data_IF_692369061726
#
_entry.id   IF_692369061726
#
_cell.length_a   1.000
_cell.length_b   1.000
_cell.length_c   1.000
_cell.angle_alpha   90.00
_cell.angle_beta   90.00
_cell.angle_gamma   90.00
#
_symmetry.space_group_name_H-M   'P 1'
#
loop_
_entity.id
_entity.type
_entity.pdbx_description
1 polymer ?
#
# COMPACT_ATOMS: atom_id res chain seq x y z
N UNK A 1 10.89 -21.78 9.32
CA UNK A 1 9.89 -21.00 8.64
C UNK A 1 9.35 -20.19 9.75
N UNK A 2 8.48 -20.77 11.33
CA UNK A 2 8.20 -19.98 11.98
C UNK A 2 9.23 -18.51 12.12
N UNK A 3 10.11 -18.81 12.53
CA UNK A 3 11.00 -17.07 13.01
C UNK A 3 10.77 -16.09 11.64
N UNK A 4 10.79 -16.26 10.05
CA UNK A 4 10.59 -15.25 9.23
C UNK A 4 8.99 -14.98 9.49
N UNK A 5 8.43 -15.91 9.40
CA UNK A 5 6.61 -15.68 9.72
C UNK A 5 6.16 -14.27 10.83
N UNK A 6 7.39 -14.56 12.07
CA UNK A 6 7.24 -13.60 13.15
C UNK A 6 7.61 -12.42 12.64
N UNK A 7 8.84 -12.58 12.29
CA UNK A 7 9.41 -11.62 11.65
C UNK A 7 9.07 -10.14 10.55
N UNK A 8 8.07 -11.17 9.85
CA UNK A 8 7.63 -10.53 8.65
C UNK A 8 6.19 -10.16 8.78
N UNK A 9 5.55 -10.61 10.38
CA UNK A 9 3.77 -9.79 10.50
C UNK A 9 4.43 -9.17 11.69
N UNK A 10 5.23 -9.19 12.25
CA UNK A 10 5.18 -8.40 13.57
C UNK A 10 6.32 -7.45 13.87
N UNK A 11 7.21 -7.38 13.34
CA UNK A 11 8.18 -6.28 13.13
C UNK A 11 8.00 -5.21 12.60
N UNK A 12 8.18 -4.07 13.75
CA UNK A 12 8.29 -2.66 12.92
C UNK A 12 8.96 -1.99 12.17
N UNK A 13 9.05 -1.37 11.18
CA UNK A 13 9.68 -0.87 10.30
C UNK A 13 10.10 0.75 10.34
N UNK A 14 10.77 1.27 10.92
CA UNK A 14 12.28 2.66 11.21
C UNK A 14 13.27 2.55 10.34
N UNK A 15 12.99 3.46 9.11
CA UNK A 15 14.09 3.54 8.25
C UNK A 15 15.15 2.17 7.71
N UNK A 16 14.11 1.43 7.28
CA UNK A 16 14.62 0.64 6.57
C UNK A 16 15.27 -1.09 7.43
N UNK A 17 15.10 -0.72 8.76
CA UNK A 17 15.45 -1.53 9.74
C UNK A 17 14.43 -1.79 10.67
N UNK A 18 14.81 -3.08 10.88
CA UNK A 18 13.29 -4.14 11.40
C UNK A 18 13.26 -4.32 13.02
N UNK A 19 12.16 -4.16 14.07
CA UNK A 19 12.45 -4.26 15.45
C UNK A 19 11.09 -4.86 16.10
N UNK A 20 11.81 -6.04 16.28
CA UNK A 20 10.05 -6.50 17.17
C UNK A 20 10.06 -5.54 18.49
N UNK A 21 8.66 -5.33 18.86
CA UNK A 21 8.35 -4.56 19.85
C UNK A 21 7.30 -5.35 20.47
N UNK A 22 8.06 -6.18 21.73
CA UNK A 22 7.20 -6.56 22.35
C UNK A 22 5.88 -5.96 22.95
N UNK A 23 4.50 -6.16 23.31
CA UNK A 23 3.56 -5.92 23.62
C UNK A 23 2.81 -4.71 22.47
N UNK A 24 3.51 -3.71 22.40
CA UNK A 24 3.17 -3.17 20.97
C UNK A 24 2.98 -4.32 19.86
N UNK A 25 3.53 -4.97 19.30
CA UNK A 25 3.17 -6.31 18.33
C UNK A 25 1.68 -6.82 18.55
N UNK A 26 1.32 -6.45 19.95
CA UNK A 26 -0.14 -7.32 19.93
C UNK A 26 -1.69 -6.46 19.33
N UNK A 27 -1.02 -5.24 19.07
CA UNK A 27 -2.40 -4.06 19.05
C UNK A 27 -2.55 -5.06 17.67
N UNK A 28 -3.91 -5.43 16.74
CA UNK A 28 -4.46 -5.69 15.74
C UNK A 28 -4.44 -4.56 14.91
N UNK A 29 -5.04 -4.76 14.05
CA UNK A 29 -5.45 -3.82 12.38
C UNK A 29 -6.74 -3.18 12.18
N UNK A 30 -7.01 -2.23 12.26
CA UNK A 30 -8.34 -1.73 12.14
C UNK A 30 -8.25 -0.15 10.84
N UNK A 31 -8.42 -0.10 9.57
CA UNK A 31 -7.96 0.78 9.00
C UNK A 31 -8.90 2.87 10.06
N UNK A 32 -7.76 3.57 9.33
CA UNK A 32 -8.54 4.23 10.55
C UNK A 32 -9.81 5.08 9.89
N UNK A 33 -10.83 5.62 11.36
CA UNK A 33 -12.24 5.83 10.25
C UNK A 33 -12.12 6.98 9.29
N UNK A 34 -11.33 8.00 9.70
CA UNK A 34 -11.47 9.35 8.93
C UNK A 34 -10.29 8.70 7.62
N UNK A 35 -10.72 9.20 6.57
CA UNK A 35 -10.56 9.41 4.98
C UNK A 35 -9.13 9.71 5.17
N UNK A 36 -8.19 9.34 4.72
CA UNK A 36 -7.18 9.45 4.56
C UNK A 36 -6.29 9.90 2.83
N UNK A 37 -5.51 10.27 2.65
CA UNK A 37 -4.49 10.12 1.49
C UNK A 37 -3.22 9.14 1.74
N UNK A 38 -2.56 8.05 0.74
CA UNK A 38 -1.55 7.44 1.05
C UNK A 38 -0.80 8.73 1.03
N UNK A 39 0.81 8.11 2.05
CA UNK A 39 1.70 9.21 2.55
C UNK A 39 2.36 7.96 2.89
N UNK A 40 3.15 6.80 2.22
CA UNK A 40 4.11 6.40 2.24
C UNK A 40 4.92 6.05 3.88
N UNK A 41 4.02 5.76 4.97
CA UNK A 41 3.92 5.27 6.22
C UNK A 41 4.23 6.87 6.83
N UNK A 42 3.58 8.29 6.49
CA UNK A 42 3.78 9.48 7.53
C UNK A 42 2.63 9.13 8.63
N UNK A 43 1.46 8.73 8.23
CA UNK A 43 0.51 8.50 9.70
C UNK A 43 1.29 7.32 10.21
N UNK A 44 1.88 6.47 10.29
CA UNK A 44 2.47 5.50 11.19
C UNK A 44 3.66 6.32 11.99
N UNK A 45 4.37 6.82 11.01
CA UNK A 45 5.61 8.48 11.79
C UNK A 45 5.00 9.00 13.31
N UNK A 46 3.89 9.29 12.70
CA UNK A 46 3.06 10.29 13.42
C UNK A 46 2.85 9.94 15.08
N UNK A 47 2.66 8.64 14.66
CA UNK A 47 2.12 7.99 16.10
C UNK A 47 2.82 6.91 15.90
N UNK A 48 4.21 6.56 16.02
CA UNK A 48 5.11 5.09 16.34
C UNK A 48 6.41 6.16 16.23
N UNK A 49 7.09 6.74 17.58
CA UNK A 49 8.31 7.60 17.55
C UNK A 49 9.12 6.69 18.22
N UNK A 50 9.81 6.27 17.26
CA UNK A 50 11.10 5.34 17.99
C UNK A 50 12.28 6.88 18.37
N UNK A 51 12.56 6.44 20.04
CA UNK A 51 13.79 7.35 20.70
C UNK A 51 15.08 6.23 21.30
N UNK A 52 15.58 7.03 21.34
CA UNK A 52 16.93 6.17 21.49
C UNK A 52 17.07 5.19 22.38
N UNK A 53 16.06 4.70 23.30
CA UNK A 53 15.81 4.13 24.80
C UNK A 53 14.30 3.59 24.17
N UNK A 54 13.72 3.59 23.86
CA UNK A 54 12.39 3.21 23.55
C UNK A 54 11.51 3.59 22.49
N UNK A 55 10.47 2.81 22.24
CA UNK A 55 9.51 3.32 21.26
C UNK A 55 8.09 3.79 22.40
N UNK A 56 7.82 4.98 21.29
CA UNK A 56 6.61 5.38 22.23
C UNK A 56 5.21 5.29 21.06
N UNK A 57 4.62 4.93 21.35
CA UNK A 57 2.97 4.45 20.26
C UNK A 57 1.98 5.44 21.07
N UNK A 58 1.39 6.51 20.18
CA UNK A 58 0.20 7.16 20.44
C UNK A 58 -0.90 7.04 19.80
N UNK A 59 -1.97 6.52 20.33
CA UNK A 59 -3.50 6.01 19.69
C UNK A 59 -3.80 6.83 18.35
N UNK A 60 -3.81 5.97 17.85
CA UNK A 60 -4.06 6.58 16.15
C UNK A 60 -6.23 7.14 16.27
N UNK A 61 -6.67 6.93 17.30
CA UNK A 61 -7.90 6.75 17.59
C UNK A 61 -8.62 7.12 18.92
N UNK A 62 -9.94 7.07 19.12
CA UNK A 62 -10.27 7.08 20.12
C UNK A 62 -10.54 5.93 20.86
N UNK A 63 -10.19 5.39 21.78
CA UNK A 63 -10.82 3.77 22.19
C UNK A 63 -11.55 3.46 23.45
N UNK A 64 -12.91 3.21 23.51
CA UNK A 64 -13.60 3.68 24.32
C UNK A 64 -13.15 1.75 25.58
N UNK A 65 -13.06 2.49 26.71
CA UNK A 65 -13.24 1.54 27.96
C UNK A 65 -14.00 0.03 27.40
N UNK A 66 -12.59 -1.06 27.46
CA UNK A 66 -13.37 -2.34 27.56
C UNK A 66 -13.45 -2.92 25.80
N UNK A 67 -13.44 -1.65 25.07
CA UNK A 67 -13.16 -2.08 23.88
C UNK A 67 -11.46 -2.42 23.43
N UNK A 68 -11.53 -3.33 22.44
CA UNK A 68 -10.22 -3.30 21.86
C UNK A 68 -9.35 -2.71 21.32
N UNK A 69 -8.02 -2.43 21.72
CA UNK A 69 -7.21 -1.33 20.82
C UNK A 69 -6.74 -1.72 19.54
N UNK A 70 -7.00 -0.74 18.48
CA UNK A 70 -6.27 -1.42 16.90
C UNK A 70 -5.26 -0.03 16.47
N UNK A 71 -4.87 -0.58 15.38
CA UNK A 71 -4.07 0.23 14.79
C UNK A 71 -3.94 0.67 13.50
N UNK A 72 -4.08 1.48 12.74
CA UNK A 72 -3.34 1.43 10.83
C UNK A 72 -2.30 1.09 10.98
N UNK A 73 -2.44 -0.13 10.41
CA UNK A 73 -0.80 -0.77 9.88
C UNK A 73 -0.20 0.03 8.44
N UNK A 74 -0.88 0.93 7.83
CA UNK A 74 -0.80 2.16 6.96
C UNK A 74 -1.50 1.57 6.00
N UNK A 75 -1.22 2.18 4.82
CA UNK A 75 -1.62 2.59 3.26
C UNK A 75 -1.27 1.70 2.43
N UNK A 76 -1.30 0.18 3.59
CA UNK A 76 -0.80 -0.88 2.03
C UNK A 76 -2.16 -1.64 1.33
N UNK A 77 -1.49 -1.89 0.17
CA UNK A 77 -2.48 -3.28 -0.21
C UNK A 77 -2.59 -4.45 0.65
N UNK A 78 -4.31 -5.20 0.19
CA UNK A 78 -4.20 -6.49 0.77
C UNK A 78 -3.17 -7.33 0.59
N UNK A 79 -2.77 -7.22 -0.71
CA UNK A 79 -1.61 -8.63 -1.02
C UNK A 79 -0.33 -8.23 0.06
N UNK A 80 -0.53 -7.12 0.62
CA UNK A 80 0.61 -7.17 1.76
C UNK A 80 0.57 -7.77 3.35
N UNK A 81 -0.48 -7.33 3.26
CA UNK A 81 -1.84 -7.84 4.51
C UNK A 81 -1.57 -9.62 4.31
N UNK A 82 -1.79 -10.13 3.63
CA UNK A 82 -1.53 -11.46 3.33
C UNK A 82 -0.70 -12.18 3.36
N UNK A 83 0.58 -11.42 2.44
CA UNK A 83 1.65 -12.36 2.38
C UNK A 83 2.30 -12.28 3.31
N UNK A 84 2.56 -10.97 3.70
CA UNK A 84 3.82 -10.77 5.28
C UNK A 84 2.72 -10.61 6.81
N UNK A 85 1.55 -10.02 6.32
CA UNK A 85 0.87 -10.51 7.87
C UNK A 85 -0.05 -11.53 8.29
N UNK A 86 -0.45 -12.55 7.26
CA UNK A 86 -1.24 -13.47 7.28
C UNK A 86 -2.50 -13.49 7.14
N UNK A 87 -3.28 -12.30 7.25
CA UNK A 87 -4.56 -11.77 7.00
C UNK A 87 -4.82 -10.69 6.19
N UNK A 88 -6.67 -10.74 5.55
CA UNK A 88 -7.37 -10.05 4.25
C UNK A 88 -8.43 -9.15 4.94
N UNK A 89 -8.05 -7.89 5.84
CA UNK A 89 -9.06 -7.10 5.92
C UNK A 89 -10.15 -7.17 5.14
N UNK A 90 -11.70 -6.88 6.01
CA UNK A 90 -12.94 -6.81 5.76
C UNK A 90 -12.55 -5.58 5.05
N UNK A 91 -12.48 -4.24 4.98
CA UNK A 91 -12.25 -3.30 4.95
C UNK A 91 -10.86 -2.67 4.74
N UNK A 92 -10.51 -2.24 3.60
CA UNK A 92 -8.78 -1.70 3.58
C UNK A 92 -9.09 -0.44 2.56
N UNK A 93 -9.18 0.73 2.92
CA UNK A 93 -9.16 2.10 1.90
C UNK A 93 -8.04 1.90 0.97
N UNK A 94 -6.51 1.11 1.38
CA UNK A 94 -5.88 1.54 0.32
C UNK A 94 -5.61 0.15 -0.20
N UNK A 95 -6.52 -0.55 -0.33
CA UNK A 95 -6.50 -1.30 -1.41
C UNK A 95 -6.68 -1.30 -2.80
N UNK A 96 -6.03 -1.81 -3.59
CA UNK A 96 -5.74 -1.96 -5.04
C UNK A 96 -4.91 -3.11 -5.79
N UNK A 97 -5.49 -3.27 -7.32
CA UNK A 97 -4.53 -3.65 -8.02
C UNK A 97 -3.53 -3.30 -9.13
N UNK A 98 -2.15 -3.86 -8.51
CA UNK A 98 -1.56 -2.86 -9.82
C UNK A 98 -1.60 -3.47 -11.25
N UNK A 99 -1.98 -2.93 -11.88
CA UNK A 99 -2.14 -3.63 -13.23
C UNK A 99 -1.04 -2.72 -14.23
N UNK A 100 -0.07 -3.58 -14.98
CA UNK A 100 0.90 -2.70 -16.20
C UNK A 100 0.20 -2.67 -17.41
N UNK A 101 0.43 -1.81 -17.89
CA UNK A 101 -0.01 -1.64 -19.61
C UNK A 101 0.98 -2.48 -20.36
N UNK A 102 0.81 -3.78 -21.19
CA UNK A 102 2.00 -3.95 -22.22
C UNK A 102 1.42 -3.66 -23.45
N UNK A 103 2.16 -2.93 -23.86
CA UNK A 103 2.09 -1.87 -24.93
C UNK A 103 2.22 -2.98 -26.19
N UNK A 104 2.92 -4.25 -25.60
CA UNK A 104 3.69 -5.09 -26.78
C UNK A 104 2.61 -5.94 -27.62
N UNK A 105 1.11 -6.59 -27.32
CA UNK A 105 0.64 -7.31 -27.41
C UNK A 105 -0.23 -6.51 -28.77
N UNK A 106 -0.12 -5.21 -28.88
CA UNK A 106 -1.08 -4.38 -29.76
C UNK A 106 -0.72 -4.67 -30.67
N UNK A 107 -1.78 -5.29 -31.98
CA UNK A 107 -1.48 -5.73 -33.50
C UNK A 107 -1.54 -4.23 -34.19
N UNK A 108 -0.46 -3.26 -34.28
CA UNK A 108 -0.15 -1.66 -34.41
C UNK A 108 0.93 -1.52 -35.41
N UNK A 109 0.74 -0.87 -36.32
CA UNK A 109 2.01 -0.36 -37.49
C UNK A 109 3.13 -0.02 -36.39
N UNK A 110 4.22 -1.08 -36.54
CA UNK A 110 5.70 -0.51 -36.44
C UNK A 110 6.01 0.62 -36.06
N UNK A 111 5.75 1.68 -37.24
CA UNK A 111 5.63 2.91 -36.87
C UNK A 111 5.30 3.69 -35.44
N UNK A 112 3.96 3.76 -35.69
CA UNK A 112 3.45 4.56 -34.55
C UNK A 112 3.65 3.74 -33.01
N UNK A 113 3.86 2.53 -33.10
CA UNK A 113 4.85 1.49 -31.68
C UNK A 113 5.52 2.48 -31.74
N UNK A 114 6.53 2.46 -32.57
CA UNK A 114 8.22 3.84 -32.41
C UNK A 114 7.50 4.83 -31.94
N UNK A 115 7.21 5.32 -32.41
CA UNK A 115 6.34 7.11 -32.25
C UNK A 115 5.64 7.32 -30.90
N UNK A 116 4.96 6.15 -30.24
CA UNK A 116 4.63 5.66 -28.53
C UNK A 116 5.66 6.03 -27.64
N UNK A 117 6.61 4.69 -28.21
CA UNK A 117 7.94 4.43 -27.02
C UNK A 117 8.50 5.64 -26.98
N UNK A 118 9.09 6.89 -28.44
CA UNK A 118 9.45 7.90 -28.17
C UNK A 118 9.13 8.74 -27.50
N UNK A 119 7.53 8.79 -27.45
CA UNK A 119 6.80 10.21 -26.80
C UNK A 119 7.22 9.77 -25.34
N UNK A 120 6.99 8.41 -24.93
CA UNK A 120 6.75 7.95 -23.62
C UNK A 120 8.12 8.11 -22.87
N UNK A 121 9.03 7.51 -23.61
CA UNK A 121 10.60 8.40 -23.06
C UNK A 121 10.58 9.90 -23.05
N UNK A 122 10.59 10.71 -23.74
CA UNK A 122 10.17 12.27 -23.50
C UNK A 122 9.32 12.86 -22.40
N UNK A 123 8.47 11.75 -21.98
CA UNK A 123 7.77 12.32 -20.73
C UNK A 123 7.95 11.46 -19.51
N UNK A 124 9.01 11.17 -19.38
CA UNK A 124 9.92 9.73 -18.60
C UNK A 124 8.84 9.12 -18.21
N UNK A 125 7.70 8.62 -18.69
CA UNK A 125 7.02 7.86 -18.30
C UNK A 125 7.59 6.24 -18.70
N UNK A 126 7.50 5.41 -18.12
CA UNK A 126 8.00 4.04 -18.20
C UNK A 126 7.22 3.34 -19.50
N UNK A 127 8.20 2.61 -20.11
CA UNK A 127 7.61 2.21 -21.66
C UNK A 127 6.65 0.92 -20.48
N UNK A 128 6.37 0.45 -19.35
CA UNK A 128 5.26 -0.35 -18.88
C UNK A 128 4.18 0.02 -17.66
N UNK A 129 3.97 1.20 -18.13
CA UNK A 129 3.17 1.73 -16.67
C UNK A 129 2.79 1.05 -16.26
N UNK A 130 2.76 1.42 -14.68
CA UNK A 130 1.59 0.57 -13.75
C UNK A 130 1.11 1.47 -13.30
N UNK A 131 0.09 1.22 -12.87
CA UNK A 131 -1.49 1.68 -12.45
C UNK A 131 -1.48 1.09 -10.96
N UNK A 132 -1.66 1.69 -10.16
CA UNK A 132 -2.85 1.15 -8.93
C UNK A 132 -4.31 1.76 -8.93
N UNK A 133 -5.28 0.33 -9.16
CA UNK A 133 -6.49 0.74 -9.98
C UNK A 133 -7.36 0.10 -8.36
N UNK A 134 -8.28 1.21 -7.75
CA UNK A 134 -8.71 0.89 -6.81
C UNK A 134 -10.45 0.99 -7.00
N UNK A 135 -10.83 -0.18 -6.91
CA UNK A 135 -12.27 -0.37 -6.88
C UNK A 135 -13.23 0.51 -6.06
N UNK A 136 -14.12 1.49 -6.19
CA UNK A 136 -15.46 0.71 -6.54
C UNK A 136 -16.51 1.29 -7.67
N UNK A 137 -17.02 0.47 -8.37
CA UNK A 137 -18.28 0.62 -9.38
C UNK A 137 -17.63 1.38 -10.17
N UNK A 138 -16.62 1.93 -10.38
CA UNK A 138 -16.03 2.13 -12.01
C UNK A 138 -14.69 1.82 -12.43
N UNK A 139 -14.46 0.31 -12.28
CA UNK A 139 -13.36 -0.31 -12.67
C UNK A 139 -13.46 0.10 -14.41
N UNK A 140 -14.36 -0.34 -15.47
CA UNK A 140 -14.53 0.03 -16.93
C UNK A 140 -14.32 1.06 -16.74
N UNK A 141 -14.61 2.60 -16.31
CA UNK A 141 -14.62 3.99 -16.57
C UNK A 141 -12.70 4.22 -16.13
N UNK A 142 -12.82 4.01 -15.35
CA UNK A 142 -10.98 4.03 -14.99
C UNK A 142 -10.14 3.38 -16.20
N UNK A 143 -10.55 2.11 -16.23
CA UNK A 143 -9.45 1.39 -17.21
C UNK A 143 -10.07 2.30 -18.88
N UNK A 144 -11.20 2.33 -19.10
CA UNK A 144 -11.50 3.12 -20.46
C UNK A 144 -10.40 4.84 -20.07
N UNK A 145 -10.75 5.81 -19.02
CA UNK A 145 -9.75 6.54 -18.97
C UNK A 145 -8.29 6.62 -19.19
N UNK A 146 -7.60 5.06 -18.54
CA UNK A 146 -6.09 4.90 -19.06
C UNK A 146 -5.98 4.34 -20.00
N UNK A 147 -6.93 3.83 -20.98
CA UNK A 147 -6.18 3.13 -22.29
C UNK A 147 -6.86 4.20 -23.19
N UNK A 148 -7.52 5.59 -22.78
CA UNK A 148 -7.72 6.83 -23.92
C UNK A 148 -7.24 7.79 -23.50
N UNK A 149 -6.03 7.95 -22.79
CA UNK A 149 -5.04 8.44 -22.69
C UNK A 149 -3.88 8.53 -23.33
N UNK A 150 -3.93 7.61 -24.16
CA UNK A 150 -2.82 6.12 -24.87
C UNK A 150 -3.05 6.22 -26.62
#
# INVERSE_FOLDING_TARGET
MWALAVTASRALTFRGKKYLTPIADMTNYDPHPDPRVAQSGQFFLEHHQLRKDKLVIYADRASPQGSQFFEDYGDNANAIYLDFHGFVPKKNPFDCVYTRLNHQQENVDPALRYMRFKLMELLQVSTTPAACLTSPISFEYKIYQFLQIV
#
